data_IF_427258593593
#
_entry.id   IF_427258593593
#
_cell.length_a   1.000
_cell.length_b   1.000
_cell.length_c   1.000
_cell.angle_alpha   90.00
_cell.angle_beta   90.00
_cell.angle_gamma   90.00
#
_symmetry.space_group_name_H-M   'P 1'
#
loop_
_entity.id
_entity.type
_entity.pdbx_description
1 polymer ?
#
# COMPACT_ATOMS: atom_id res chain seq x y z
N UNK A 1 -3.73 21.61 33.81
CA UNK A 1 -4.02 20.39 34.19
C UNK A 1 -4.21 19.82 32.87
N UNK A 2 -2.87 19.40 32.11
CA UNK A 2 -3.32 19.11 30.38
C UNK A 2 -4.16 17.86 30.69
N UNK A 3 -5.27 18.07 29.93
CA UNK A 3 -6.01 16.47 29.36
C UNK A 3 -5.54 15.51 28.17
N UNK A 4 -4.12 14.94 28.61
CA UNK A 4 -4.02 13.53 27.62
C UNK A 4 -5.25 12.75 27.06
N UNK A 5 -5.40 13.71 26.37
CA UNK A 5 -6.41 13.09 24.93
C UNK A 5 -5.35 12.14 23.89
N UNK A 6 -5.76 10.90 24.56
CA UNK A 6 -5.15 9.93 23.36
C UNK A 6 -6.03 10.15 22.08
N UNK A 7 -6.92 10.54 21.94
CA UNK A 7 -8.04 10.69 20.80
C UNK A 7 -7.73 11.47 20.23
N UNK A 8 -6.82 11.59 18.54
CA UNK A 8 -6.34 11.53 17.73
C UNK A 8 -7.59 13.14 17.23
N UNK A 9 -7.19 14.42 17.07
CA UNK A 9 -8.44 15.35 16.87
C UNK A 9 -7.87 15.90 15.16
N UNK A 10 -6.77 15.94 14.69
CA UNK A 10 -6.75 16.70 13.70
C UNK A 10 -7.28 15.54 12.65
N UNK A 11 -7.20 14.32 12.22
CA UNK A 11 -7.99 13.18 11.49
C UNK A 11 -7.29 14.02 10.02
N UNK A 12 -7.97 14.54 9.18
CA UNK A 12 -7.61 14.78 7.72
C UNK A 12 -6.80 16.35 7.85
N UNK A 13 -6.95 17.20 9.09
CA UNK A 13 -6.23 18.78 8.41
C UNK A 13 -4.64 18.58 8.90
N UNK A 14 -4.39 19.74 8.69
CA UNK A 14 -2.50 20.02 8.92
C UNK A 14 -2.06 19.73 10.47
N UNK A 15 -0.98 18.61 10.60
CA UNK A 15 -0.62 18.61 11.78
C UNK A 15 0.29 19.53 12.53
N UNK A 16 -0.21 20.51 13.51
CA UNK A 16 0.41 21.74 14.05
C UNK A 16 1.83 21.05 14.51
N UNK A 17 2.52 22.82 14.08
CA UNK A 17 4.05 21.83 14.54
C UNK A 17 4.63 21.51 15.68
N UNK A 18 3.95 21.68 16.68
CA UNK A 18 3.59 21.24 18.39
C UNK A 18 3.55 19.65 18.57
N UNK A 19 2.81 18.99 17.78
CA UNK A 19 2.79 17.70 17.54
C UNK A 19 3.03 16.72 16.27
N UNK A 20 4.59 17.88 16.00
CA UNK A 20 5.19 17.02 14.88
C UNK A 20 6.22 15.98 15.56
N UNK A 21 6.05 15.35 15.75
CA UNK A 21 7.14 14.28 17.03
C UNK A 21 7.63 12.99 16.00
N UNK A 22 7.11 12.84 14.75
CA UNK A 22 7.69 11.74 14.19
C UNK A 22 9.11 11.97 13.34
N UNK A 23 9.74 10.19 13.57
CA UNK A 23 11.15 10.35 12.95
C UNK A 23 11.79 9.49 11.86
N UNK A 24 12.69 9.65 11.11
CA UNK A 24 13.06 8.26 9.93
C UNK A 24 12.99 7.47 10.54
N UNK A 25 13.19 6.76 12.16
CA UNK A 25 13.30 5.43 12.65
C UNK A 25 11.98 4.92 12.98
N UNK A 26 10.83 6.20 13.01
CA UNK A 26 9.36 5.49 13.66
C UNK A 26 9.22 4.96 12.81
N UNK A 27 9.28 5.92 10.90
CA UNK A 27 8.86 5.37 9.90
C UNK A 27 9.69 4.28 9.13
N UNK A 28 10.90 3.55 9.29
CA UNK A 28 11.51 2.56 9.31
C UNK A 28 10.60 1.56 10.34
N UNK A 29 10.49 1.38 11.69
CA UNK A 29 9.59 0.21 12.13
C UNK A 29 8.57 0.02 11.91
N UNK A 30 7.96 1.34 11.63
CA UNK A 30 6.20 1.23 10.79
C UNK A 30 6.11 0.41 9.61
N UNK A 31 6.55 0.69 9.03
CA UNK A 31 6.78 -0.16 7.20
C UNK A 31 7.65 -1.23 7.31
N UNK A 32 8.59 -1.51 8.25
CA UNK A 32 9.40 -2.95 8.21
C UNK A 32 7.89 -3.88 8.99
N UNK A 33 7.30 -3.67 10.09
CA UNK A 33 6.78 -4.06 11.15
C UNK A 33 5.20 -3.89 10.40
N UNK A 34 4.84 -3.34 9.50
CA UNK A 34 3.49 -4.44 8.78
C UNK A 34 4.02 -4.82 7.72
N UNK A 35 4.69 -5.46 6.97
CA UNK A 35 5.15 -5.69 6.17
C UNK A 35 5.90 -7.56 6.62
N UNK A 36 6.05 -7.46 7.67
CA UNK A 36 6.30 -9.08 8.04
C UNK A 36 5.34 -10.11 9.01
N UNK A 37 4.70 -9.98 7.85
CA UNK A 37 3.10 -10.95 8.21
C UNK A 37 3.15 -11.77 6.96
N UNK A 38 2.43 -12.83 7.66
CA UNK A 38 1.84 -14.01 6.65
C UNK A 38 1.29 -13.33 5.25
N UNK A 39 0.53 -12.46 5.34
CA UNK A 39 0.37 -12.31 3.63
C UNK A 39 1.35 -11.80 2.79
N UNK A 40 2.38 -10.85 3.12
CA UNK A 40 3.67 -10.86 2.61
C UNK A 40 4.28 -11.93 2.05
N UNK A 41 4.58 -12.98 2.46
CA UNK A 41 4.73 -14.75 3.06
C UNK A 41 4.21 -15.14 1.44
N UNK A 42 3.27 -14.83 1.75
CA UNK A 42 1.81 -15.34 0.48
C UNK A 42 2.31 -14.99 -0.84
N UNK A 43 2.21 -13.79 -0.40
CA UNK A 43 2.45 -12.62 -1.70
C UNK A 43 3.72 -13.35 -2.42
N UNK A 44 5.23 -13.28 -1.70
CA UNK A 44 6.30 -13.47 -2.31
C UNK A 44 5.97 -14.89 -2.79
N UNK A 45 4.88 -16.13 -2.17
CA UNK A 45 5.60 -17.27 -2.54
C UNK A 45 4.53 -17.76 -4.19
N UNK A 46 3.84 -16.62 -4.41
CA UNK A 46 3.39 -16.59 -5.82
C UNK A 46 4.48 -16.54 -7.23
N UNK A 47 5.79 -15.95 -6.76
CA UNK A 47 7.15 -15.90 -7.70
C UNK A 47 7.11 -17.55 -8.03
N UNK A 48 6.95 -18.50 -6.86
CA UNK A 48 7.50 -19.55 -7.18
C UNK A 48 6.06 -20.81 -7.27
N UNK A 49 4.52 -20.39 -6.64
CA UNK A 49 3.83 -21.46 -6.43
C UNK A 49 3.07 -20.39 -8.48
N UNK A 50 3.00 -19.99 -8.31
CA UNK A 50 1.60 -18.96 -9.99
C UNK A 50 3.10 -18.92 -10.93
N UNK A 51 4.17 -17.96 -10.89
CA UNK A 51 4.87 -18.01 -11.95
C UNK A 51 5.84 -19.15 -12.24
N UNK A 52 6.07 -20.19 -11.44
CA UNK A 52 6.71 -21.25 -11.71
C UNK A 52 8.41 -21.10 -11.65
N UNK A 53 8.76 -20.17 -10.82
CA UNK A 53 10.02 -19.70 -11.42
C UNK A 53 11.12 -20.25 -10.29
N UNK A 54 12.32 -21.03 -10.83
CA UNK A 54 13.11 -21.51 -9.31
C UNK A 54 13.24 -20.13 -8.35
N UNK A 55 13.46 -21.03 -7.49
CA UNK A 55 14.12 -19.88 -6.46
C UNK A 55 14.56 -19.09 -6.43
N UNK A 56 16.21 -18.67 -6.84
CA UNK A 56 16.84 -18.26 -7.22
C UNK A 56 16.08 -16.81 -8.39
N UNK A 57 15.78 -17.26 -9.01
CA UNK A 57 14.95 -16.61 -10.48
C UNK A 57 13.99 -15.50 -9.94
N UNK A 58 13.22 -16.07 -8.94
CA UNK A 58 11.93 -16.10 -8.00
C UNK A 58 12.59 -14.72 -6.90
N UNK A 59 13.47 -15.11 -5.84
CA UNK A 59 14.21 -13.96 -5.26
C UNK A 59 15.04 -12.93 -5.58
N UNK A 60 15.52 -12.73 -6.70
CA UNK A 60 15.89 -11.74 -7.56
C UNK A 60 14.99 -11.02 -8.57
N UNK A 61 13.57 -11.56 -8.71
CA UNK A 61 12.53 -10.76 -9.16
C UNK A 61 11.98 -10.24 -8.26
N UNK A 62 11.99 -10.70 -7.10
CA UNK A 62 10.87 -10.44 -5.73
C UNK A 62 11.76 -9.33 -5.37
N UNK A 63 13.46 -9.10 -5.06
CA UNK A 63 14.27 -7.98 -4.58
C UNK A 63 14.38 -7.19 -5.71
N UNK A 64 14.42 -7.44 -7.43
CA UNK A 64 14.66 -6.20 -8.23
C UNK A 64 13.02 -5.57 -7.76
N UNK A 65 11.39 -5.74 -7.64
CA UNK A 65 10.44 -5.28 -7.68
C UNK A 65 10.48 -4.45 -6.36
N UNK A 66 10.62 -4.88 -5.46
CA UNK A 66 10.54 -4.26 -3.87
C UNK A 66 11.71 -3.24 -4.04
N UNK A 67 12.83 -3.21 -4.81
CA UNK A 67 13.51 -2.24 -4.66
C UNK A 67 12.86 -0.97 -5.90
N UNK A 68 12.70 -1.33 -6.64
CA UNK A 68 11.94 -0.47 -8.18
C UNK A 68 10.36 0.20 -7.08
N UNK A 69 10.05 -0.45 -6.99
CA UNK A 69 8.82 -0.45 -6.82
C UNK A 69 8.17 0.76 -5.07
N UNK A 70 9.56 0.65 -4.29
CA UNK A 70 9.81 1.52 -3.19
C UNK A 70 10.06 2.89 -3.26
N UNK A 71 10.58 3.03 -4.27
CA UNK A 71 11.19 4.53 -4.79
C UNK A 71 9.88 5.06 -5.12
N UNK A 72 8.71 4.77 -5.45
CA UNK A 72 7.25 5.27 -5.78
C UNK A 72 6.79 5.76 -4.53
N UNK A 73 6.69 4.95 -3.51
CA UNK A 73 6.41 4.92 -2.23
C UNK A 73 6.66 5.67 -1.49
N UNK A 74 8.41 5.60 -1.00
CA UNK A 74 9.30 6.81 -0.21
C UNK A 74 9.26 7.96 -1.07
N UNK A 75 8.93 8.10 -2.16
CA UNK A 75 8.70 9.91 -3.18
C UNK A 75 7.33 10.05 -2.08
N UNK A 76 6.09 9.47 -2.08
CA UNK A 76 4.71 9.88 -1.47
C UNK A 76 5.19 10.21 -0.02
N UNK A 77 5.99 9.29 0.51
CA UNK A 77 6.18 9.35 1.94
C UNK A 77 7.25 11.20 2.22
N UNK A 78 7.93 11.33 1.11
CA UNK A 78 8.61 12.36 1.24
C UNK A 78 7.96 13.90 1.31
N UNK A 79 6.66 13.86 0.77
CA UNK A 79 5.97 15.01 0.96
C UNK A 79 4.77 15.51 2.38
N UNK A 80 4.90 14.36 2.98
CA UNK A 80 4.15 14.84 4.11
C UNK A 80 4.45 15.84 5.31
N UNK A 81 5.86 15.60 5.28
CA UNK A 81 6.53 16.67 5.90
C UNK A 81 6.34 18.04 5.78
N UNK A 82 6.72 18.35 4.58
CA UNK A 82 6.18 19.46 3.63
C UNK A 82 4.50 19.83 3.47
N UNK A 83 3.99 18.62 3.70
CA UNK A 83 2.26 19.42 3.35
C UNK A 83 1.75 19.66 4.90
N UNK A 84 2.09 17.91 5.76
CA UNK A 84 1.02 18.19 6.68
C UNK A 84 -0.06 17.33 7.27
N UNK A 85 -0.23 16.77 5.21
CA UNK A 85 -1.88 16.14 5.21
C UNK A 85 -1.78 14.94 4.64
N UNK A 86 -2.60 13.92 5.22
CA UNK A 86 -3.25 12.34 4.31
C UNK A 86 -2.76 12.56 3.49
N UNK A 87 -2.42 11.31 2.32
CA UNK A 87 -1.82 11.98 0.68
C UNK A 87 -3.29 11.83 0.01
N UNK A 88 -4.25 11.33 0.43
CA UNK A 88 -5.81 11.49 -0.52
C UNK A 88 -5.94 12.71 -0.41
N UNK A 89 -5.77 13.53 0.74
CA UNK A 89 -5.88 14.58 0.80
C UNK A 89 -5.43 15.99 -0.56
N UNK A 90 -3.89 15.44 -0.59
CA UNK A 90 -3.32 16.52 -1.19
C UNK A 90 -3.61 15.82 -2.58
N UNK A 91 -4.09 14.38 -3.07
CA UNK A 91 -4.83 14.56 -4.15
C UNK A 91 -5.74 15.62 -4.84
N UNK A 92 -6.41 16.34 -4.06
CA UNK A 92 -6.59 17.78 -4.42
C UNK A 92 -5.91 18.67 -4.88
N UNK A 93 -4.66 18.88 -4.94
CA UNK A 93 -4.17 19.47 -5.33
C UNK A 93 -3.63 19.39 -6.86
N UNK A 94 -3.71 18.35 -7.48
CA UNK A 94 -3.58 17.81 -8.64
C UNK A 94 -4.98 17.78 -9.40
N UNK A 95 -6.29 17.20 -8.96
CA UNK A 95 -7.19 16.98 -9.44
C UNK A 95 -8.21 17.54 -9.42
N UNK A 96 -7.82 18.75 -8.41
CA UNK A 96 -8.84 19.81 -7.66
C UNK A 96 -10.37 19.44 -6.60
N UNK A 97 -10.95 19.51 -5.82
CA UNK A 97 -11.35 19.17 -4.75
C UNK A 97 -12.20 18.02 -5.09
N UNK A 98 -13.05 18.30 -6.20
CA UNK A 98 -14.03 16.98 -6.31
C UNK A 98 -13.43 16.26 -7.49
N UNK A 99 -12.40 16.38 -8.38
CA UNK A 99 -11.87 15.32 -9.03
C UNK A 99 -10.99 14.68 -8.75
N UNK A 100 -10.44 14.80 -7.07
CA UNK A 100 -9.90 13.46 -6.43
C UNK A 100 -11.00 12.65 -6.08
N UNK A 101 -12.42 12.99 -6.05
CA UNK A 101 -12.82 12.07 -4.80
C UNK A 101 -13.17 10.84 -6.15
N UNK A 102 -12.89 10.76 -6.96
CA UNK A 102 -12.54 9.48 -8.38
C UNK A 102 -11.34 8.66 -7.68
N UNK A 103 -10.66 9.30 -7.17
CA UNK A 103 -9.13 8.31 -7.37
C UNK A 103 -9.11 7.89 -5.97
N UNK A 104 -9.77 9.10 -4.87
CA UNK A 104 -10.32 8.66 -3.49
C UNK A 104 -11.14 6.99 -3.16
N UNK A 105 -12.10 7.42 -3.91
CA UNK A 105 -13.29 6.09 -4.09
C UNK A 105 -12.52 5.15 -4.12
N UNK A 106 -11.60 4.54 -5.41
CA UNK A 106 -10.82 3.61 -6.01
C UNK A 106 -9.64 3.18 -4.63
N UNK A 107 -9.08 4.16 -3.83
CA UNK A 107 -8.38 3.79 -3.05
C UNK A 107 -9.15 3.43 -1.93
N UNK A 108 -10.39 3.43 -1.53
CA UNK A 108 -11.53 3.13 -0.05
C UNK A 108 -11.60 1.39 -0.67
N UNK A 109 -12.33 1.74 -1.66
CA UNK A 109 -11.76 0.09 -2.37
C UNK A 109 -10.91 -1.26 -2.32
N UNK A 110 -9.47 -0.43 -2.67
CA UNK A 110 -8.18 -0.69 -2.00
C UNK A 110 -7.77 -1.32 -0.40
N UNK A 111 -8.37 -0.17 0.42
CA UNK A 111 -8.60 0.10 1.44
C UNK A 111 -9.09 -1.40 2.63
N UNK A 112 -10.18 -1.65 1.89
CA UNK A 112 -11.45 -2.61 2.09
C UNK A 112 -10.90 -3.90 1.01
N UNK A 113 -10.34 -4.14 0.14
CA UNK A 113 -9.54 -5.11 -0.72
C UNK A 113 -8.50 -5.92 0.14
N UNK A 114 -7.57 -4.80 0.75
CA UNK A 114 -6.25 -4.86 1.35
C UNK A 114 -6.85 -5.71 3.11
N UNK A 115 -7.84 -4.65 3.77
CA UNK A 115 -8.96 -5.45 4.82
C UNK A 115 -8.99 -6.87 4.86
N UNK A 116 -9.69 -7.39 3.48
CA UNK A 116 -10.04 -8.39 3.39
C UNK A 116 -9.04 -9.69 3.34
N UNK A 117 -7.81 -9.17 2.39
CA UNK A 117 -6.88 -10.31 2.46
C UNK A 117 -6.05 -10.18 3.56
N UNK A 118 -6.19 -9.40 4.29
CA UNK A 118 -5.02 -9.63 5.80
C UNK A 118 -6.22 -10.51 6.74
N UNK A 119 -7.43 -10.19 7.14
CA UNK A 119 -8.20 -10.68 7.93
C UNK A 119 -8.34 -12.15 7.12
N UNK A 120 -8.43 -12.22 5.81
CA UNK A 120 -8.82 -14.13 5.69
C UNK A 120 -7.20 -14.61 5.70
N UNK A 121 -6.20 -14.03 5.67
CA UNK A 121 -4.96 -14.59 5.67
C UNK A 121 -4.93 -15.05 7.41
N UNK A 122 -4.62 -14.23 8.13
CA UNK A 122 -4.47 -14.11 9.13
C UNK A 122 -5.76 -14.75 10.11
N UNK A 123 -6.34 -14.78 9.57
CA UNK A 123 -7.86 -15.67 9.89
C UNK A 123 -7.47 -17.11 9.73
N UNK A 124 -7.52 -17.57 8.83
CA UNK A 124 -6.92 -18.69 8.20
C UNK A 124 -5.99 -19.43 8.78
N UNK A 125 -4.98 -18.79 9.13
CA UNK A 125 -3.68 -19.47 9.25
C UNK A 125 -3.60 -19.58 10.92
N UNK A 126 -4.42 -18.94 11.77
CA UNK A 126 -4.95 -19.29 13.16
C UNK A 126 -5.79 -20.51 12.88
N UNK A 127 -6.85 -20.72 12.03
CA UNK A 127 -7.45 -22.08 11.90
C UNK A 127 -6.84 -23.20 11.75
N UNK A 128 -5.78 -23.00 10.25
CA UNK A 128 -5.14 -24.19 9.95
C UNK A 128 -4.07 -24.84 11.03
N UNK A 129 -3.62 -23.60 12.15
CA UNK A 129 -3.23 -23.94 13.41
C UNK A 129 -3.77 -24.68 14.37
N UNK A 130 -4.71 -24.08 14.71
CA UNK A 130 -5.31 -23.85 16.15
C UNK A 130 -7.40 -24.49 15.34
N UNK A 131 -7.14 -26.04 15.21
CA UNK A 131 -8.61 -25.82 13.98
C UNK A 131 -9.53 -26.67 15.20
N UNK A 132 -9.69 -25.88 16.17
CA UNK A 132 -10.58 -25.92 17.26
C UNK A 132 -11.28 -24.49 17.41
N UNK A 133 -10.78 -23.75 16.41
CA UNK A 133 -11.30 -22.06 16.65
C UNK A 133 -11.70 -22.09 15.24
N UNK A 134 -13.15 -22.41 14.78
CA UNK A 134 -13.52 -22.29 13.61
C UNK A 134 -13.18 -21.06 12.77
N UNK A 135 -12.94 -21.19 11.55
CA UNK A 135 -12.53 -20.01 10.18
C UNK A 135 -12.90 -18.52 10.35
N UNK A 136 -14.43 -18.67 10.35
CA UNK A 136 -14.94 -17.30 10.24
C UNK A 136 -14.71 -16.35 11.51
N UNK A 137 -14.80 -17.59 12.59
CA UNK A 137 -14.66 -16.88 13.75
C UNK A 137 -12.88 -16.41 14.16
N UNK A 138 -12.40 -16.67 13.49
CA UNK A 138 -10.51 -17.00 13.41
C UNK A 138 -10.53 -14.93 12.37
N UNK A 139 -11.69 -15.30 11.36
CA UNK A 139 -11.51 -14.31 10.73
C UNK A 139 -11.93 -13.12 11.52
N UNK A 140 -12.86 -12.78 11.99
CA UNK A 140 -13.74 -11.74 12.79
C UNK A 140 -12.88 -11.80 13.91
N UNK A 141 -11.66 -12.30 14.85
CA UNK A 141 -10.92 -12.14 15.77
C UNK A 141 -9.99 -10.96 15.36
N UNK A 142 -9.46 -11.85 14.27
CA UNK A 142 -7.97 -10.88 13.89
C UNK A 142 -8.99 -9.61 13.09
N UNK A 143 -9.61 -9.76 12.61
CA UNK A 143 -10.38 -7.96 11.98
C UNK A 143 -10.79 -7.26 13.14
N UNK A 144 -11.65 -7.99 14.31
CA UNK A 144 -12.03 -7.43 15.33
C UNK A 144 -10.49 -6.41 16.67
N UNK A 145 -9.40 -7.49 16.27
CA UNK A 145 -8.41 -6.69 16.69
C UNK A 145 -7.85 -5.28 16.16
N UNK A 146 -7.78 -5.61 14.95
CA UNK A 146 -7.07 -4.35 13.82
C UNK A 146 -7.89 -3.24 13.91
N UNK A 147 -9.77 -3.26 13.80
CA UNK A 147 -10.34 -2.33 14.41
C UNK A 147 -9.96 -1.67 15.44
N UNK A 148 -9.82 -2.53 17.16
CA UNK A 148 -9.64 -1.99 17.69
C UNK A 148 -8.44 -0.77 18.26
N UNK A 149 -7.60 -1.74 17.47
CA UNK A 149 -6.36 -0.59 17.36
C UNK A 149 -6.45 0.80 15.90
N UNK A 150 -7.18 0.29 15.11
CA UNK A 150 -7.35 1.48 14.44
C UNK A 150 -8.12 2.54 15.42
N UNK A 151 -9.24 2.19 15.61
CA UNK A 151 -10.37 3.26 16.42
C UNK A 151 -9.10 3.90 17.58
N UNK A 152 -8.41 3.22 17.91
CA UNK A 152 -7.42 4.33 19.05
C UNK A 152 -6.20 5.14 18.31
N UNK A 153 -5.99 4.98 16.96
CA UNK A 153 -5.80 5.54 16.32
C UNK A 153 -3.89 6.05 16.11
N UNK A 154 -3.33 6.93 15.58
CA UNK A 154 -1.86 6.85 15.10
C UNK A 154 -0.67 6.45 16.18
N UNK A 155 -0.83 7.16 17.45
CA UNK A 155 -0.13 6.72 18.73
C UNK A 155 0.32 5.19 18.78
N UNK A 156 -1.26 4.42 18.99
CA UNK A 156 -1.43 3.12 19.06
C UNK A 156 -0.49 2.21 18.08
N UNK A 157 -1.35 2.52 16.96
CA UNK A 157 -0.69 1.74 16.00
C UNK A 157 0.85 2.14 15.79
N UNK A 158 1.55 3.35 15.96
CA UNK A 158 2.99 3.14 15.92
C UNK A 158 3.44 2.17 17.03
N UNK A 159 3.35 2.37 17.98
CA UNK A 159 3.72 1.50 19.44
C UNK A 159 3.50 0.09 18.99
N UNK A 160 2.41 -0.36 18.65
CA UNK A 160 2.07 -1.97 17.80
C UNK A 160 3.04 -1.84 16.81
N UNK A 161 3.38 -1.48 15.71
CA UNK A 161 4.10 -1.39 14.52
C UNK A 161 5.38 -1.67 15.34
N UNK A 162 6.15 -0.80 16.31
CA UNK A 162 7.66 -0.55 16.99
C UNK A 162 8.05 -1.95 17.44
N UNK A 163 7.02 -2.83 18.33
CA UNK A 163 7.06 -3.70 19.37
C UNK A 163 7.03 -4.78 18.40
N UNK A 164 5.97 -4.76 17.52
CA UNK A 164 5.84 -6.33 16.24
C UNK A 164 6.93 -6.22 15.68
N UNK A 165 7.57 -5.06 15.10
CA UNK A 165 8.41 -5.25 13.71
C UNK A 165 9.73 -6.36 14.47
N UNK A 166 10.07 -6.07 16.16
CA UNK A 166 11.21 -6.45 16.55
C UNK A 166 10.60 -8.02 16.73
N UNK A 167 9.50 -8.27 17.39
CA UNK A 167 9.33 -9.68 17.67
C UNK A 167 8.88 -10.63 16.06
N UNK A 168 8.30 -10.21 14.88
CA UNK A 168 8.19 -10.29 13.90
C UNK A 168 9.13 -10.59 13.34
N UNK A 169 10.58 -9.39 13.39
CA UNK A 169 11.85 -9.43 12.54
C UNK A 169 12.74 -11.21 13.13
N UNK A 170 12.34 -11.40 14.54
CA UNK A 170 13.11 -12.75 15.18
C UNK A 170 12.50 -13.60 14.94
N UNK A 171 10.81 -13.78 14.45
CA UNK A 171 10.26 -14.74 14.54
C UNK A 171 10.81 -15.17 12.67
N UNK A 172 10.70 -14.31 11.98
CA UNK A 172 10.71 -14.54 10.80
C UNK A 172 12.67 -15.32 10.00
N UNK A 173 13.72 -14.46 11.03
CA UNK A 173 15.10 -15.32 11.55
C UNK A 173 14.52 -16.44 11.92
N UNK A 174 13.54 -16.84 12.71
CA UNK A 174 14.05 -18.20 13.59
C UNK A 174 13.57 -19.47 12.33
N UNK A 175 12.24 -18.75 11.67
CA UNK A 175 12.02 -19.57 10.50
C UNK A 175 12.88 -19.81 9.18
N UNK A 176 13.56 -18.93 8.97
CA UNK A 176 15.16 -19.38 8.35
C UNK A 176 15.75 -20.01 8.78
N UNK A 177 15.95 -19.85 9.92
CA UNK A 177 17.44 -20.91 10.49
C UNK A 177 16.66 -22.04 11.19
N UNK A 178 15.38 -22.57 11.24
CA UNK A 178 14.89 -23.20 11.31
C UNK A 178 14.70 -24.35 9.97
N UNK A 179 14.11 -23.93 8.94
CA UNK A 179 13.74 -24.23 7.65
C UNK A 179 14.86 -25.09 7.27
N UNK A 180 16.29 -24.03 6.87
CA UNK A 180 17.65 -24.14 6.69
C UNK A 180 18.14 -25.21 7.37
N UNK A 181 18.26 -25.12 8.97
CA UNK A 181 19.45 -25.54 9.64
C UNK A 181 18.80 -27.22 10.18
N UNK A 182 17.50 -26.88 10.66
CA UNK A 182 17.06 -28.20 11.26
C UNK A 182 15.91 -29.60 10.40
N UNK A 183 15.31 -28.47 9.98
CA UNK A 183 14.84 -29.43 8.68
C UNK A 183 15.17 -29.89 7.76
N UNK A 184 15.84 -28.86 6.93
CA UNK A 184 16.55 -28.84 5.62
C UNK A 184 15.63 -28.61 4.29
N UNK A 185 16.16 -28.58 3.68
CA UNK A 185 15.78 -28.33 1.73
C UNK A 185 15.97 -29.33 1.22
N UNK A 186 14.58 -29.88 0.36
CA UNK A 186 14.87 -31.08 -0.88
C UNK A 186 16.06 -30.92 -1.33
N UNK A 187 17.19 -31.83 -2.06
CA UNK A 187 18.24 -31.96 -3.05
C UNK A 187 17.83 -31.22 -4.27
N UNK A 188 16.62 -31.42 -4.27
CA UNK A 188 16.81 -30.43 -5.84
C UNK A 188 15.66 -29.27 -5.50
N UNK A 189 16.03 -28.74 -4.72
CA UNK A 189 15.06 -27.90 -4.09
C UNK A 189 15.55 -26.52 -5.05
N UNK A 190 16.73 -26.42 -5.40
CA UNK A 190 17.50 -25.36 -6.64
C UNK A 190 17.16 -25.07 -8.04
N UNK A 191 16.71 -26.67 -8.95
CA UNK A 191 15.91 -27.13 -9.74
C UNK A 191 14.58 -26.94 -9.91
N UNK A 192 13.70 -27.00 -8.66
CA UNK A 192 12.00 -26.82 -9.02
C UNK A 192 12.09 -26.10 -9.82
N UNK A 193 11.17 -25.98 -10.34
CA UNK A 193 10.46 -24.70 -11.69
C UNK A 193 11.67 -24.83 -12.64
N UNK A 194 11.09 -23.74 -13.04
CA UNK A 194 12.07 -23.58 -14.43
C UNK A 194 12.10 -21.78 -14.30
N UNK A 195 13.30 -21.39 -15.65
CA UNK A 195 13.20 -19.66 -15.78
C UNK A 195 12.29 -19.54 -17.02
N UNK A 196 11.71 -18.47 -16.89
CA UNK A 196 10.63 -17.84 -18.26
C UNK A 196 10.74 -16.53 -17.98
N UNK A 197 11.44 -15.54 -18.72
CA UNK A 197 11.77 -14.49 -18.84
C UNK A 197 9.86 -13.39 -18.56
N UNK A 198 9.10 -14.07 -19.22
CA UNK A 198 7.33 -13.35 -18.97
C UNK A 198 7.23 -13.81 -17.23
N UNK A 199 7.33 -14.54 -16.71
CA UNK A 199 7.08 -15.27 -15.27
C UNK A 199 8.21 -14.19 -13.99
N UNK A 200 9.31 -14.37 -14.64
CA UNK A 200 10.32 -13.27 -14.28
C UNK A 200 9.93 -11.91 -14.48
N UNK A 201 9.53 -11.54 -15.01
CA UNK A 201 8.63 -9.61 -15.48
C UNK A 201 7.45 -9.84 -14.56
N UNK A 202 6.20 -11.20 -14.23
CA UNK A 202 5.65 -10.89 -13.65
C UNK A 202 5.58 -10.85 -12.21
N UNK A 203 6.74 -11.45 -11.92
CA UNK A 203 6.92 -11.73 -10.65
C UNK A 203 7.50 -10.45 -9.62
N UNK A 204 8.67 -9.75 -10.88
CA UNK A 204 8.86 -8.26 -10.26
C UNK A 204 7.88 -7.16 -10.39
N UNK A 205 6.80 -7.64 -11.18
CA UNK A 205 5.67 -6.76 -11.65
C UNK A 205 5.23 -6.66 -10.13
N UNK A 206 4.82 -7.90 -9.39
CA UNK A 206 3.70 -8.09 -8.12
C UNK A 206 4.64 -7.33 -7.38
N UNK A 207 6.11 -8.12 -6.93
CA UNK A 207 6.74 -7.19 -5.85
C UNK A 207 6.78 -5.63 -6.04
N UNK A 208 6.90 -5.25 -7.31
CA UNK A 208 6.90 -3.39 -7.49
C UNK A 208 4.96 -3.32 -7.05
N UNK A 209 4.17 -3.74 -7.34
CA UNK A 209 2.84 -2.72 -6.97
C UNK A 209 2.51 -3.19 -5.47
N UNK A 210 3.26 -4.29 -4.91
CA UNK A 210 2.93 -4.68 -3.21
C UNK A 210 3.71 -3.25 -2.46
N UNK A 211 4.99 -2.69 -3.21
CA UNK A 211 5.07 -1.64 -2.72
C UNK A 211 4.69 0.06 -3.10
N UNK A 212 3.97 -0.43 -4.02
CA UNK A 212 3.39 0.94 -4.82
C UNK A 212 1.48 1.12 -4.01
N UNK A 213 1.02 -0.02 -3.85
CA UNK A 213 -0.05 0.00 -2.98
C UNK A 213 0.15 0.74 -1.80
N UNK A 214 1.03 0.87 -1.09
CA UNK A 214 1.87 1.51 -0.27
C UNK A 214 1.48 3.22 -0.19
N UNK A 215 1.59 3.82 -1.54
CA UNK A 215 1.66 5.05 -1.87
C UNK A 215 0.38 6.41 -1.31
N UNK A 216 -0.80 5.26 -1.40
CA UNK A 216 -2.01 6.14 -0.85
C UNK A 216 -2.05 6.38 0.53
N UNK A 217 -1.02 5.48 1.92
CA UNK A 217 -0.72 5.84 2.98
C UNK A 217 0.32 6.41 3.78
N UNK A 218 1.46 6.37 3.07
CA UNK A 218 2.46 7.05 3.48
C UNK A 218 2.72 8.46 4.37
N UNK A 219 1.84 9.21 3.95
CA UNK A 219 2.03 10.46 4.10
C UNK A 219 1.17 10.76 5.25
N UNK A 220 0.18 9.64 5.42
CA UNK A 220 -0.84 9.44 6.38
C UNK A 220 -0.04 9.54 7.94
N UNK A 221 0.81 9.07 7.70
CA UNK A 221 2.43 8.28 8.97
C UNK A 221 3.07 9.99 8.61
N UNK A 222 4.02 9.62 7.59
CA UNK A 222 5.14 10.93 7.64
C UNK A 222 4.90 12.47 7.60
N UNK A 223 3.27 12.82 7.63
CA UNK A 223 3.01 14.06 7.99
C UNK A 223 3.45 14.67 9.35
N UNK A 224 3.74 13.40 10.43
CA UNK A 224 3.75 13.70 11.91
C UNK A 224 5.83 14.12 11.78
N UNK A 225 6.28 14.11 10.94
CA UNK A 225 7.92 14.39 11.11
C UNK A 225 8.00 16.19 10.46
N UNK A 226 8.77 16.32 11.78
CA UNK A 226 8.74 18.04 11.65
C UNK A 226 9.19 18.77 10.18
N UNK A 227 8.54 19.67 9.71
CA UNK A 227 8.92 20.48 8.37
C UNK A 227 10.24 20.76 8.26
N UNK A 228 11.26 20.80 9.05
CA UNK A 228 12.61 21.30 8.46
C UNK A 228 13.63 19.66 8.85
N UNK A 229 12.96 18.15 8.78
CA UNK A 229 13.57 17.76 8.75
C UNK A 229 14.11 17.22 6.91
N UNK A 230 13.29 17.85 6.34
CA UNK A 230 13.52 17.55 4.77
C UNK A 230 12.89 16.48 4.37
N UNK A 231 12.67 16.23 3.36
CA UNK A 231 12.44 14.99 1.99
C UNK A 231 12.97 13.65 2.24
N UNK A 232 14.81 13.98 2.44
CA UNK A 232 15.19 12.68 3.08
C UNK A 232 14.69 11.54 3.99
N UNK A 233 15.18 11.46 5.31
CA UNK A 233 14.61 11.63 6.43
C UNK A 233 13.35 10.28 5.76
N UNK A 234 12.27 11.02 5.67
CA UNK A 234 10.83 10.84 5.26
C UNK A 234 11.01 9.82 3.87
N UNK A 235 11.84 9.91 2.83
CA UNK A 235 12.22 8.65 1.66
C UNK A 235 13.10 7.73 2.21
N UNK A 236 13.95 7.71 3.10
CA UNK A 236 15.14 6.88 3.05
C UNK A 236 14.47 5.91 4.68
N UNK A 237 14.04 6.47 5.32
CA UNK A 237 13.34 5.83 6.73
C UNK A 237 12.29 5.15 5.94
N UNK A 238 11.35 5.46 5.03
CA UNK A 238 10.32 4.52 4.57
C UNK A 238 10.63 3.50 3.45
N UNK A 239 11.64 4.03 2.50
CA UNK A 239 12.60 3.06 1.84
C UNK A 239 12.92 2.09 2.43
N UNK A 240 13.88 1.98 3.41
CA UNK A 240 14.61 1.08 3.84
C UNK A 240 13.80 0.43 4.63
N UNK A 241 12.70 0.51 5.30
CA UNK A 241 11.98 -0.25 6.31
C UNK A 241 11.24 -0.57 5.37
N UNK A 242 10.12 -0.83 4.09
CA UNK A 242 9.21 -1.48 3.54
C UNK A 242 10.62 -2.00 2.92
N UNK A 243 11.47 -2.07 2.08
CA UNK A 243 12.45 -3.14 1.33
C UNK A 243 12.82 -3.75 2.25
N UNK A 244 12.89 -3.92 3.28
CA UNK A 244 13.44 -4.96 3.94
C UNK A 244 12.08 -5.49 4.59
N UNK A 245 11.25 -4.88 4.82
CA UNK A 245 10.19 -5.73 5.92
C UNK A 245 9.48 -6.33 4.52
N UNK A 246 9.48 -6.34 3.29
CA UNK A 246 8.65 -6.99 2.35
C UNK A 246 9.43 -8.25 1.67
N UNK A 247 10.69 -7.77 1.54
CA UNK A 247 12.01 -8.41 0.86
C UNK A 247 11.94 -9.82 1.70
N UNK A 248 12.52 -9.41 3.12
CA UNK A 248 12.59 -11.28 3.88
C UNK A 248 11.57 -12.17 3.91
N UNK A 249 10.05 -11.42 4.41
CA UNK A 249 9.32 -12.36 4.11
C UNK A 249 8.63 -13.17 2.80
N UNK A 250 9.15 -11.83 1.90
CA UNK A 250 8.46 -12.66 0.43
C UNK A 250 9.60 -13.66 0.05
N UNK A 251 10.80 -13.66 0.41
CA UNK A 251 11.74 -14.52 0.43
C UNK A 251 11.65 -15.81 1.11
N UNK A 252 10.88 -15.62 1.84
CA UNK A 252 10.58 -17.27 2.41
C UNK A 252 9.27 -17.87 1.98
N UNK A 253 8.25 -16.63 2.06
CA UNK A 253 7.11 -16.84 0.86
C UNK A 253 7.93 -17.87 -0.39
N UNK A 254 8.71 -17.53 -1.06
CA UNK A 254 9.16 -18.10 -2.53
C UNK A 254 9.82 -19.72 -2.17
N UNK A 255 10.43 -19.39 -1.02
CA UNK A 255 11.42 -21.04 -0.81
C UNK A 255 10.15 -21.79 0.19
N UNK A 256 9.49 -21.43 0.88
CA UNK A 256 7.84 -22.19 0.72
C UNK A 256 6.90 -22.99 0.14
N UNK A 257 7.12 -22.10 -1.06
CA UNK A 257 6.10 -21.90 -2.59
C UNK A 257 7.10 -22.94 -3.46
N UNK A 258 8.21 -23.67 -3.34
CA UNK A 258 8.26 -24.43 -4.21
C UNK A 258 8.19 -25.72 -3.24
N UNK A 259 7.95 -25.71 -2.53
CA UNK A 259 7.55 -26.97 -2.27
C UNK A 259 6.01 -27.33 -1.95
N UNK A 260 5.47 -26.26 -1.73
CA UNK A 260 3.92 -26.37 -1.46
C UNK A 260 3.09 -26.54 -2.79
N UNK A 261 2.51 -27.95 -2.07
CA UNK A 261 1.66 -28.48 -3.28
C UNK A 261 0.09 -28.05 -3.23
N UNK A 262 -0.32 -27.79 -4.50
CA UNK A 262 -1.93 -26.83 -4.07
C UNK A 262 -1.52 -25.62 -4.08
N UNK A 263 -0.32 -24.97 -3.98
CA UNK A 263 -0.39 -23.27 -3.92
C UNK A 263 -0.90 -23.32 -2.54
N UNK A 264 -1.18 -24.02 -1.43
CA UNK A 264 -1.42 -23.68 0.16
C UNK A 264 0.19 -23.41 0.82
N UNK A 265 0.29 -22.42 0.85
CA UNK A 265 1.45 -21.77 1.28
C UNK A 265 1.37 -21.59 2.80
N UNK A 266 0.55 -21.42 3.42
CA UNK A 266 0.03 -21.56 5.13
C UNK A 266 0.68 -22.73 5.75
N UNK A 267 -0.20 -23.94 4.93
CA UNK A 267 -0.45 -25.12 5.36
C UNK A 267 1.16 -25.86 5.38
N UNK A 268 1.88 -25.45 4.23
CA UNK A 268 3.31 -25.80 4.08
C UNK A 268 4.43 -24.98 4.60
N UNK A 269 4.40 -24.11 5.14
CA UNK A 269 4.54 -23.32 6.19
C UNK A 269 4.79 -23.85 7.79
N UNK A 270 3.72 -23.81 7.73
CA UNK A 270 3.31 -24.74 9.62
C UNK A 270 3.81 -25.62 9.34
N UNK A 271 3.60 -26.88 8.53
CA UNK A 271 4.55 -28.17 8.32
C UNK A 271 6.07 -28.26 8.09
N UNK A 272 6.31 -27.07 8.15
CA UNK A 272 7.95 -26.53 7.41
C UNK A 272 8.40 -26.15 8.95
N UNK A 273 7.92 -25.93 9.79
CA UNK A 273 8.26 -25.17 10.74
C UNK A 273 7.76 -26.39 12.05
N UNK A 274 7.12 -27.27 11.87
CA UNK A 274 6.96 -28.59 12.74
C UNK A 274 6.58 -27.59 14.03
N UNK A 275 7.06 -27.90 15.30
CA UNK A 275 7.03 -27.25 16.58
C UNK A 275 7.27 -25.93 16.77
N UNK A 276 7.58 -25.28 15.73
CA UNK A 276 7.91 -23.69 15.86
C UNK A 276 6.60 -22.88 15.15
N UNK A 277 5.50 -23.49 14.43
CA UNK A 277 4.68 -23.37 13.52
C UNK A 277 3.33 -22.33 14.33
N UNK A 278 3.16 -23.08 15.80
CA UNK A 278 1.91 -22.11 16.48
C UNK A 278 3.05 -20.77 17.34
N UNK A 279 4.23 -20.51 17.03
CA UNK A 279 4.61 -19.34 17.46
C UNK A 279 5.04 -18.22 15.84
N UNK A 280 5.12 -19.17 15.12
CA UNK A 280 5.08 -17.77 14.03
C UNK A 280 3.69 -17.81 13.45
N UNK A 281 2.70 -18.56 13.62
CA UNK A 281 1.91 -18.54 12.50
C UNK A 281 0.86 -17.18 13.84
N UNK A 282 1.06 -17.35 15.15
CA UNK A 282 0.25 -16.45 16.09
C UNK A 282 0.95 -14.69 16.08
N UNK A 283 2.28 -14.97 15.58
CA UNK A 283 2.98 -13.46 15.62
C UNK A 283 2.52 -12.99 14.52
N UNK A 284 2.64 -13.63 13.17
CA UNK A 284 2.31 -13.20 12.19
C UNK A 284 1.04 -12.59 11.89
N UNK A 285 -0.11 -13.74 12.35
CA UNK A 285 -1.59 -13.15 12.84
C UNK A 285 -1.99 -11.91 13.66
N UNK A 286 -1.09 -12.01 14.50
CA UNK A 286 -1.03 -10.68 15.17
C UNK A 286 -0.17 -9.09 14.87
N UNK A 287 0.80 -9.68 13.53
CA UNK A 287 0.93 -8.38 12.81
C UNK A 287 0.58 -8.05 11.89
N UNK A 288 -0.40 -9.39 11.21
CA UNK A 288 -1.83 -8.76 10.00
C UNK A 288 -2.70 -8.29 10.55
N UNK A 289 -2.79 -8.21 11.77
CA UNK A 289 -4.02 -7.24 12.56
C UNK A 289 -3.54 -6.04 12.81
N UNK A 290 -2.36 -5.84 13.07
CA UNK A 290 -2.21 -4.70 13.58
C UNK A 290 -1.88 -3.52 11.76
N UNK A 291 -1.18 -4.25 11.19
CA UNK A 291 -0.97 -3.82 9.45
C UNK A 291 -2.69 -3.81 8.92
N UNK A 292 -3.70 -4.82 9.93
CA UNK A 292 -5.14 -4.31 9.20
C UNK A 292 -5.74 -2.79 9.67
N UNK A 293 -4.97 -2.60 10.94
CA UNK A 293 -5.31 -0.89 11.38
C UNK A 293 -4.83 0.08 10.64
N UNK A 294 -3.66 -0.28 9.89
CA UNK A 294 -3.43 0.75 9.08
C UNK A 294 -4.11 0.67 8.12
N UNK A 295 -4.84 -0.45 7.37
CA UNK A 295 -5.98 -0.19 6.10
C UNK A 295 -7.45 0.42 6.34
N UNK A 296 -7.76 0.40 7.45
CA UNK A 296 -8.78 0.88 8.40
C UNK A 296 -8.82 2.27 8.65
N UNK A 297 -7.51 2.48 9.44
CA UNK A 297 -7.13 4.07 9.43
C UNK A 297 -7.40 4.98 8.48
N UNK A 298 -6.34 4.19 7.42
CA UNK A 298 -6.32 5.26 6.23
C UNK A 298 -7.36 5.11 5.30
N UNK A 299 -8.42 4.02 5.14
CA UNK A 299 -9.57 4.06 4.58
C UNK A 299 -10.72 5.07 5.35
N UNK A 300 -10.81 5.22 6.36
CA UNK A 300 -11.85 6.27 7.31
C UNK A 300 -11.37 7.46 7.00
N UNK A 301 -10.07 8.10 6.84
CA UNK A 301 -9.46 9.36 6.38
C UNK A 301 -9.76 9.43 4.77
N UNK A 302 -9.76 8.72 3.73
CA UNK A 302 -10.08 8.57 2.81
C UNK A 302 -11.93 8.69 2.81
N UNK A 303 -12.73 7.77 3.33
CA UNK A 303 -13.75 8.40 3.32
C UNK A 303 -14.20 9.87 3.61
N UNK A 304 -13.71 9.99 5.26
CA UNK A 304 -13.63 11.31 5.61
C UNK A 304 -13.60 12.56 4.83
N UNK A 305 -12.25 12.32 3.69
CA UNK A 305 -11.88 13.24 2.52
C UNK A 305 -13.09 13.20 1.57
N UNK A 306 -13.37 12.34 1.14
CA UNK A 306 -14.32 12.01 0.36
C UNK A 306 -15.62 12.83 0.70
N UNK A 307 -16.52 12.93 2.12
CA UNK A 307 -17.33 13.33 2.71
C UNK A 307 -16.79 15.06 2.87
N UNK A 308 -15.65 15.20 3.16
CA UNK A 308 -15.44 16.78 3.04
C UNK A 308 -15.71 17.35 2.10
N UNK A 309 -15.10 16.70 0.87
CA UNK A 309 -15.16 17.11 -1.06
C UNK A 309 -16.52 17.66 -0.68
N UNK A 310 -17.90 16.92 -0.46
CA UNK A 310 -19.38 17.27 -0.38
C UNK A 310 -19.47 18.27 0.74
N UNK A 311 -18.91 18.46 1.49
CA UNK A 311 -19.37 19.26 3.00
C UNK A 311 -18.11 19.72 3.37
N UNK A 312 -17.62 20.63 3.48
CA UNK A 312 -15.95 21.78 3.56
C UNK A 312 -16.23 21.91 4.97
N UNK A 313 -17.26 22.35 5.53
CA UNK A 313 -17.67 22.48 6.63
C UNK A 313 -17.62 21.90 7.45
N UNK A 314 -17.87 20.75 7.34
CA UNK A 314 -18.13 19.05 8.24
C UNK A 314 -16.44 19.11 9.06
N UNK A 315 -16.81 19.09 10.47
CA UNK A 315 -15.76 18.48 11.18
C UNK A 315 -15.90 17.33 11.57
N UNK A 316 -15.31 16.29 11.19
CA UNK A 316 -15.23 14.69 11.86
C UNK A 316 -15.12 14.80 13.47
N UNK A 317 -15.61 14.27 14.15
CA UNK A 317 -15.70 13.93 15.32
C UNK A 317 -15.79 12.59 15.73
N UNK A 318 -14.93 11.83 16.70
CA UNK A 318 -14.59 10.35 17.15
C UNK A 318 -15.74 9.80 16.65
N UNK A 319 -16.87 9.90 17.20
CA UNK A 319 -17.90 8.71 16.67
C UNK A 319 -18.24 8.69 14.90
N UNK A 320 -17.74 9.72 14.35
CA UNK A 320 -17.85 9.86 12.30
C UNK A 320 -16.61 8.40 12.20
N UNK A 321 -14.95 9.14 12.75
CA UNK A 321 -14.16 8.27 12.40
C UNK A 321 -14.04 7.09 13.22
N UNK A 322 -14.99 6.37 14.08
CA UNK A 322 -14.43 4.91 14.58
C UNK A 322 -16.12 4.35 13.38
N UNK A 323 -16.86 4.90 13.36
CA UNK A 323 -18.44 4.64 12.84
C UNK A 323 -17.58 4.25 10.94
N UNK A 324 -16.35 5.03 10.81
CA UNK A 324 -15.81 4.95 9.32
C UNK A 324 -15.03 3.60 8.78
N UNK A 325 -13.91 3.40 10.50
CA UNK A 325 -13.34 2.14 10.45
C UNK A 325 -14.37 1.26 10.40
N UNK A 326 -15.27 0.74 11.26
CA UNK A 326 -16.08 -0.23 11.55
C UNK A 326 -16.51 -0.59 9.78
N UNK A 327 -16.80 0.66 8.75
CA UNK A 327 -17.52 0.38 7.72
C UNK A 327 -16.28 -0.09 6.99
N UNK A 328 -15.12 0.22 6.98
CA UNK A 328 -14.42 -0.17 6.38
C UNK A 328 -13.91 -2.08 6.72
N UNK A 329 -14.10 -2.34 8.15
CA UNK A 329 -14.04 -3.32 8.64
C UNK A 329 -15.38 -4.48 8.06
N UNK A 330 -16.42 -4.15 8.51
CA UNK A 330 -17.72 -4.27 8.10
C UNK A 330 -17.45 -4.82 6.02
N UNK A 331 -17.28 -3.69 5.18
CA UNK A 331 -17.06 -4.11 3.97
C UNK A 331 -15.56 -5.45 4.13
N UNK A 332 -14.79 -5.07 4.10
CA UNK A 332 -13.63 -5.71 4.43
C UNK A 332 -13.79 -7.57 4.65
N UNK A 333 -14.29 -7.26 6.03
CA UNK A 333 -15.19 -8.60 6.59
C UNK A 333 -15.84 -9.30 5.83
N UNK A 334 -16.74 -8.46 5.34
CA UNK A 334 -17.63 -9.40 4.64
C UNK A 334 -17.66 -10.15 3.19
N UNK A 335 -16.47 -9.58 2.59
CA UNK A 335 -15.77 -10.13 1.17
C UNK A 335 -14.76 -11.10 1.98
N UNK A 336 -13.92 -10.94 3.15
CA UNK A 336 -13.65 -12.17 3.85
C UNK A 336 -14.36 -13.29 3.63
N UNK A 337 -15.29 -13.32 4.34
CA UNK A 337 -16.18 -14.00 4.72
C UNK A 337 -16.83 -15.48 3.32
N UNK A 338 -17.12 -14.15 2.45
CA UNK A 338 -18.13 -14.56 0.82
C UNK A 338 -16.82 -15.59 -0.09
N UNK A 339 -15.56 -14.91 -0.41
CA UNK A 339 -14.39 -14.97 -1.28
C UNK A 339 -13.12 -16.19 -0.57
N UNK A 340 -13.84 -16.69 0.30
CA UNK A 340 -12.59 -17.65 0.81
C UNK A 340 -11.79 -19.12 -0.02
N UNK A 341 -12.97 -19.47 -0.88
CA UNK A 341 -12.69 -20.87 -1.54
C UNK A 341 -11.59 -20.66 -2.94
N UNK A 342 -11.50 -19.02 -3.58
CA UNK A 342 -10.84 -18.67 -4.50
C UNK A 342 -9.69 -18.01 -4.53
N UNK A 343 -9.26 -17.64 -2.70
CA UNK A 343 -8.55 -16.45 -2.19
C UNK A 343 -7.10 -16.17 -3.31
N UNK A 344 -6.27 -17.24 -3.58
CA UNK A 344 -4.93 -16.69 -4.00
C UNK A 344 -5.50 -15.89 -5.95
N UNK A 345 -6.54 -16.49 -5.96
CA UNK A 345 -6.78 -15.96 -7.98
C UNK A 345 -7.19 -14.39 -7.48
N UNK A 346 -8.59 -13.99 -6.72
CA UNK A 346 -8.87 -13.51 -6.17
C UNK A 346 -8.20 -12.38 -5.85
N UNK A 347 -7.39 -12.49 -5.07
CA UNK A 347 -6.17 -12.13 -4.95
C UNK A 347 -5.16 -11.19 -5.57
N UNK A 348 -4.57 -12.08 -6.45
CA UNK A 348 -4.29 -11.51 -8.23
C UNK A 348 -4.87 -10.97 -8.62
N UNK A 349 -5.58 -10.83 -9.22
CA UNK A 349 -7.00 -10.46 -9.44
C UNK A 349 -7.14 -8.82 -9.10
N UNK A 350 -7.14 -8.80 -7.61
CA UNK A 350 -7.20 -7.95 -6.93
C UNK A 350 -6.06 -6.52 -7.21
N UNK A 351 -4.83 -7.02 -6.98
CA UNK A 351 -3.23 -6.60 -6.97
C UNK A 351 -3.14 -6.14 -8.73
N UNK A 352 -3.40 -6.94 -9.36
CA UNK A 352 -3.60 -6.17 -11.27
C UNK A 352 -4.70 -5.36 -11.36
N UNK A 353 -6.10 -4.97 -10.90
CA UNK A 353 -6.62 -4.16 -10.78
C UNK A 353 -6.38 -3.01 -10.08
N UNK A 354 -5.35 -2.83 -9.22
CA UNK A 354 -4.90 -1.90 -8.14
C UNK A 354 -4.07 -1.08 -9.05
N UNK A 355 -2.84 -2.06 -9.66
CA UNK A 355 -2.17 -1.64 -10.62
C UNK A 355 -2.23 -0.51 -11.26
N UNK A 356 -3.45 -1.16 -12.56
CA UNK A 356 -3.83 -0.52 -13.44
C UNK A 356 -4.39 0.95 -12.99
N UNK A 357 -4.68 1.66 -11.94
CA UNK A 357 -5.48 2.84 -11.26
C UNK A 357 -5.06 3.39 -10.85
N UNK A 358 -3.64 2.78 -10.17
CA UNK A 358 -2.81 3.47 -8.90
C UNK A 358 -1.57 3.88 -9.67
N UNK A 359 -1.13 3.16 -10.64
CA UNK A 359 0.33 4.22 -11.94
C UNK A 359 -0.16 5.13 -12.14
N UNK A 360 -1.16 5.42 -13.08
CA UNK A 360 -1.26 6.75 -13.73
C UNK A 360 -1.94 7.70 -12.20
N UNK A 361 -2.30 7.55 -11.29
CA UNK A 361 -2.24 8.71 -10.32
C UNK A 361 -0.66 8.62 -9.07
N UNK A 362 -0.14 7.83 -9.14
CA UNK A 362 1.44 7.69 -8.83
C UNK A 362 1.83 8.59 -9.89
N UNK A 363 2.15 8.80 -11.52
CA UNK A 363 2.46 9.33 -12.53
C UNK A 363 2.45 10.98 -11.66
N UNK A 364 0.90 11.46 -11.84
CA UNK A 364 0.85 12.37 -12.07
C UNK A 364 1.24 13.47 -10.60
N UNK A 365 0.68 12.79 -9.99
CA UNK A 365 0.95 12.73 -8.38
C UNK A 365 2.64 13.29 -7.93
N UNK A 366 3.19 12.55 -8.29
CA UNK A 366 4.96 12.74 -8.08
C UNK A 366 5.26 14.12 -9.36
N UNK A 367 5.08 13.56 -10.31
CA UNK A 367 5.39 14.96 -11.55
C UNK A 367 4.56 16.09 -11.01
N UNK A 368 3.55 16.42 -10.59
CA UNK A 368 2.88 17.34 -10.16
C UNK A 368 3.51 17.90 -9.01
N UNK A 369 4.03 17.05 -7.76
CA UNK A 369 4.87 17.43 -6.48
C UNK A 369 6.83 17.95 -7.51
N UNK A 370 7.20 16.99 -7.75
CA UNK A 370 8.44 17.34 -7.51
C UNK A 370 9.01 18.48 -9.10
N UNK A 371 8.26 18.23 -10.14
CA UNK A 371 7.99 18.88 -11.66
C UNK A 371 7.76 20.21 -11.84
N UNK A 372 6.60 20.15 -11.25
CA UNK A 372 5.27 21.11 -11.84
C UNK A 372 5.14 22.33 -10.40
N UNK A 373 5.31 21.87 -9.21
CA UNK A 373 4.82 23.23 -8.11
C UNK A 373 6.02 22.76 -7.58
N UNK A 374 7.37 21.88 -7.34
CA UNK A 374 8.04 21.73 -6.83
C UNK A 374 7.91 21.82 -5.30
N UNK A 375 6.67 21.26 -4.89
CA UNK A 375 6.34 20.86 -3.32
C UNK A 375 5.71 22.09 -2.70
N UNK A 376 5.94 23.03 -3.70
CA UNK A 376 4.96 24.45 -3.16
C UNK A 376 3.76 24.23 -3.53
N UNK A 377 2.56 24.21 -2.28
CA UNK A 377 1.15 23.85 -2.63
C UNK A 377 0.38 24.88 -1.73
N UNK A 378 -0.77 25.62 -1.82
CA UNK A 378 -1.83 25.59 -0.93
C UNK A 378 -2.32 24.77 -0.45
N UNK A 379 -1.79 24.33 1.05
CA UNK A 379 -2.55 23.41 1.61
C UNK A 379 -4.33 24.03 1.83
N UNK A 380 -4.44 25.24 2.46
CA UNK A 380 -5.92 25.93 2.66
C UNK A 380 -6.62 25.69 1.03
N UNK A 381 -6.12 26.09 -0.07
CA UNK A 381 -7.10 25.90 -1.06
C UNK A 381 -7.87 23.81 -0.88
N UNK A 382 -6.96 23.54 -0.52
CA UNK A 382 -7.80 21.94 -0.58
C UNK A 382 -8.68 21.72 0.34
N UNK A 383 -9.32 22.80 1.66
CA UNK A 383 -10.07 22.42 2.52
C UNK A 383 -11.46 23.42 2.14
N UNK A 384 -10.96 24.39 0.97
CA UNK A 384 -12.10 25.49 0.80
C UNK A 384 -13.72 24.56 -0.32
N UNK A 385 -14.76 24.83 -0.32
CA UNK A 385 -15.95 24.68 -0.99
C UNK A 385 -15.58 24.56 -2.33
N UNK A 386 -14.93 25.79 -2.77
CA UNK A 386 -14.53 26.00 -4.19
C UNK A 386 -13.17 25.76 -4.87
N UNK A 387 -12.49 24.80 -4.19
CA UNK A 387 -10.91 24.39 -4.27
C UNK A 387 -10.46 25.11 -4.20
N UNK A 388 -10.31 26.43 -3.93
CA UNK A 388 -9.20 27.18 -4.35
C UNK A 388 -8.27 27.84 -5.54
N UNK A 389 -7.44 27.40 -5.41
CA UNK A 389 -6.49 27.73 -6.45
C UNK A 389 -6.19 26.95 -7.52
N UNK A 390 -6.62 25.35 -6.88
CA UNK A 390 -7.04 24.11 -7.73
C UNK A 390 -8.06 24.04 -8.60
N UNK A 391 -9.41 24.79 -7.95
CA UNK A 391 -10.82 24.46 -8.53
C UNK A 391 -11.03 23.25 -7.79
N UNK A 392 -12.55 22.86 -8.92
CA UNK A 392 -13.12 21.66 -8.32
C UNK A 392 -12.60 20.51 -8.97
N UNK A 393 -12.48 20.93 -10.08
CA UNK A 393 -11.90 20.08 -11.12
C UNK A 393 -10.79 20.53 -11.96
N UNK A 394 -9.73 19.14 -11.94
CA UNK A 394 -8.49 19.64 -12.94
C UNK A 394 -9.11 18.57 -14.13
N UNK A 395 -9.58 18.76 -15.07
CA UNK A 395 -9.78 18.39 -16.15
C UNK A 395 -8.56 18.00 -16.79
N UNK A 396 -7.34 18.06 -16.58
CA UNK A 396 -5.66 17.67 -17.55
C UNK A 396 -5.49 16.48 -16.94
N UNK A 397 -5.98 16.61 -15.09
CA UNK A 397 -5.26 15.76 -14.90
C UNK A 397 -5.94 14.89 -15.09
N UNK A 398 -7.27 14.63 -14.99
CA UNK A 398 -8.43 13.14 -15.58
C UNK A 398 -8.39 13.11 -16.49
N UNK A 399 -8.01 13.66 -17.70
CA UNK A 399 -7.74 13.33 -19.00
C UNK A 399 -6.34 12.05 -18.87
N UNK A 400 -5.38 12.83 -18.06
CA UNK A 400 -4.24 12.11 -18.55
C UNK A 400 -4.09 11.22 -17.28
N UNK A 401 -4.79 10.95 -16.56
CA UNK A 401 -5.50 9.94 -15.73
C UNK A 401 -6.23 8.57 -16.77
N UNK A 402 -6.86 8.77 -17.33
CA UNK A 402 -8.01 8.19 -18.02
C UNK A 402 -7.30 7.32 -18.93
N UNK A 403 -6.29 8.39 -20.20
CA UNK A 403 -5.09 7.86 -20.83
C UNK A 403 -4.29 7.04 -20.14
N UNK A 404 -3.75 7.39 -19.27
CA UNK A 404 -3.45 6.50 -18.39
C UNK A 404 -3.52 5.20 -17.96
N UNK A 405 -4.81 4.73 -17.84
CA UNK A 405 -5.63 3.16 -17.85
C UNK A 405 -6.07 2.96 -19.03
N UNK A 406 -6.06 3.76 -20.27
CA UNK A 406 -6.26 2.89 -21.79
C UNK A 406 -4.88 2.75 -22.20
N UNK A 407 -3.97 3.53 -21.61
CA UNK A 407 -2.58 2.59 -22.58
C UNK A 407 -1.75 1.89 -22.09
N UNK A 408 -2.58 1.08 -20.54
CA UNK A 408 -1.71 -0.19 -19.93
C UNK A 408 -2.71 -1.31 -20.64
N UNK A 409 -4.02 -0.86 -21.14
CA UNK A 409 -4.98 -2.30 -21.37
C UNK A 409 -4.49 -2.83 -22.18
N UNK A 410 -3.08 -2.54 -23.54
CA UNK A 410 -2.84 -3.28 -24.27
C UNK A 410 -1.81 -4.31 -23.88
N UNK A 411 -1.07 -4.09 -22.34
CA UNK A 411 0.07 -4.66 -22.08
C UNK A 411 -0.33 -5.69 -20.27
N UNK A 412 -2.11 -5.39 -20.01
CA UNK A 412 -2.23 -5.87 -19.12
C UNK A 412 -2.36 -7.50 -19.17
N UNK A 413 -1.76 -8.25 -18.04
CA UNK A 413 -2.09 -9.58 -17.83
C UNK A 413 -2.43 -10.13 -16.96
N UNK A 414 -3.89 -10.29 -16.55
CA UNK A 414 -4.56 -11.27 -15.72
C UNK A 414 -5.15 -12.25 -16.05
N UNK A 415 -6.18 -12.76 -14.85
CA UNK A 415 -7.08 -13.97 -15.03
C UNK A 415 -8.28 -13.66 -16.39
N UNK A 416 -8.87 -12.05 -15.99
CA UNK A 416 -9.44 -11.86 -16.28
C UNK A 416 -9.46 -11.46 -18.20
N UNK A 417 -8.58 -10.73 -18.53
CA UNK A 417 -8.15 -9.81 -19.26
C UNK A 417 -6.41 -9.79 -19.96
N UNK A 418 -6.08 -10.75 -20.48
CA UNK A 418 -4.58 -10.18 -21.41
C UNK A 418 -4.48 -9.47 -23.01
N UNK A 419 -4.05 -8.62 -22.70
CA UNK A 419 -4.40 -7.71 -23.77
C UNK A 419 -2.72 -7.92 -25.04
N UNK A 420 -3.46 -7.70 -26.40
CA UNK A 420 -2.39 -8.08 -27.35
C UNK A 420 -1.26 -8.26 -27.08
N UNK A 421 -0.06 -6.92 -26.64
CA UNK A 421 0.93 -6.55 -26.29
C UNK A 421 1.40 -7.77 -25.22
N UNK A 422 0.62 -7.86 -24.13
CA UNK A 422 1.05 -8.92 -23.29
C UNK A 422 1.17 -10.40 -23.81
N UNK A 423 0.16 -10.89 -24.59
CA UNK A 423 0.10 -11.86 -25.12
C UNK A 423 1.35 -12.40 -26.16
N UNK A 424 1.85 -10.93 -27.38
CA UNK A 424 3.16 -11.55 -27.68
C UNK A 424 4.50 -11.18 -26.78
N UNK A 425 4.11 -10.69 -25.64
CA UNK A 425 5.00 -10.43 -24.44
C UNK A 425 5.10 -12.00 -23.44
N UNK A 426 4.51 -13.19 -24.04
CA UNK A 426 4.50 -14.20 -23.39
C UNK A 426 4.00 -14.52 -22.22
N UNK A 427 2.34 -13.39 -22.15
CA UNK A 427 1.88 -12.98 -20.63
C UNK A 427 2.54 -12.30 -19.66
N UNK A 428 3.72 -11.17 -20.01
CA UNK A 428 3.99 -10.69 -18.81
C UNK A 428 3.25 -9.78 -18.89
N UNK A 429 3.07 -8.75 -17.63
CA UNK A 429 2.38 -7.78 -17.03
C UNK A 429 3.38 -6.99 -16.88
N UNK A 430 4.03 -5.98 -18.24
CA UNK A 430 4.31 -4.76 -18.43
C UNK A 430 3.58 -3.23 -17.80
N UNK A 431 2.10 -3.23 -17.95
CA UNK A 431 1.35 -2.13 -17.62
C UNK A 431 1.87 -1.04 -16.85
N UNK A 432 2.50 -1.58 -15.15
CA UNK A 432 2.91 -0.20 -14.58
C UNK A 432 3.97 0.47 -15.49
N UNK A 433 5.10 -0.10 -16.17
CA UNK A 433 6.13 0.73 -16.52
C UNK A 433 5.59 1.25 -17.90
N UNK A 434 4.79 0.85 -18.75
CA UNK A 434 3.79 1.72 -19.58
C UNK A 434 3.18 3.03 -19.00
N UNK A 435 2.82 2.89 -17.95
CA UNK A 435 1.76 3.48 -17.26
C UNK A 435 2.43 4.44 -17.31
N UNK A 436 3.54 4.52 -16.05
CA UNK A 436 4.39 5.47 -15.55
C UNK A 436 5.19 6.32 -16.52
N UNK A 437 5.90 5.54 -17.38
CA UNK A 437 6.78 6.33 -18.57
C UNK A 437 5.75 7.16 -19.59
N UNK A 438 4.37 6.78 -20.16
CA UNK A 438 3.85 7.52 -20.53
C UNK A 438 3.12 8.68 -19.81
N UNK A 439 2.22 8.52 -18.63
CA UNK A 439 1.57 9.34 -17.57
C UNK A 439 2.55 10.30 -17.50
N UNK A 440 3.44 10.11 -16.95
CA UNK A 440 4.75 11.48 -16.41
C UNK A 440 4.73 12.49 -17.42
N UNK A 441 5.42 12.15 -18.53
CA UNK A 441 5.66 12.91 -19.42
C UNK A 441 4.11 13.51 -19.80
N UNK A 442 3.21 12.89 -20.51
CA UNK A 442 1.95 13.40 -20.84
C UNK A 442 1.70 14.61 -20.06
N UNK A 443 1.76 14.12 -18.50
CA UNK A 443 0.94 15.46 -17.91
C UNK A 443 1.68 16.42 -17.23
N UNK A 444 2.96 16.63 -17.38
CA UNK A 444 3.98 17.04 -17.50
C UNK A 444 3.94 18.82 -18.97
N UNK A 445 4.01 17.97 -19.87
CA UNK A 445 3.69 18.81 -20.81
C UNK A 445 2.85 19.40 -21.01
N UNK A 446 1.35 18.79 -20.50
CA UNK A 446 -0.15 19.44 -20.24
C UNK A 446 -0.26 20.31 -19.09
N UNK A 447 0.42 20.39 -17.88
CA UNK A 447 0.94 21.45 -17.30
C UNK A 447 1.51 23.24 -18.12
N UNK A 448 2.88 22.65 -18.37
CA UNK A 448 3.65 23.24 -19.19
C UNK A 448 3.31 24.33 -20.53
N UNK A 449 2.20 23.58 -21.13
CA UNK A 449 1.88 24.49 -22.35
C UNK A 449 0.43 25.54 -21.88
N UNK A 450 0.33 25.43 -21.08
CA UNK A 450 -1.07 26.12 -19.94
C UNK A 450 -0.30 28.26 -19.15
N UNK A 451 0.98 27.46 -18.93
CA UNK A 451 1.56 28.42 -18.46
C UNK A 451 1.56 29.49 -19.37
N UNK A 452 1.97 29.39 -20.38
CA UNK A 452 2.24 30.05 -21.56
C UNK A 452 0.55 31.41 -21.77
N UNK A 453 -0.53 30.83 -20.77
CA UNK A 453 -1.66 31.09 -21.67
C UNK A 453 -1.41 32.78 -20.25
N UNK A 454 -2.00 33.72 -20.62
CA UNK A 454 -1.85 35.01 -19.74
C UNK A 454 -3.06 34.63 -19.23
N UNK A 455 -3.11 34.59 -17.65
CA UNK A 455 -4.17 35.09 -17.22
C UNK A 455 -4.94 36.21 -17.33
N UNK A 456 -6.67 35.93 -17.21
CA UNK A 456 -7.72 37.28 -17.77
C UNK A 456 -7.30 37.96 -16.44
N UNK A 457 -6.68 39.41 -16.69
CA UNK A 457 -6.62 40.25 -15.29
C UNK A 457 -5.10 40.62 -15.01
N UNK A 458 -3.96 39.87 -15.03
CA UNK A 458 -3.19 40.46 -14.73
C UNK A 458 -2.34 42.11 -15.51
N UNK A 459 -2.67 42.69 -15.02
CA UNK A 459 -1.97 44.42 -15.37
C UNK A 459 -0.38 44.02 -15.50
N UNK A 460 0.11 44.28 -16.63
CA UNK A 460 1.31 44.86 -16.81
C UNK A 460 2.00 45.61 -16.39
N UNK A 461 2.79 45.35 -15.32
CA UNK A 461 3.78 45.93 -14.43
C UNK A 461 4.81 46.47 -15.32
N UNK A 462 5.11 47.57 -15.86
CA UNK A 462 5.72 48.43 -16.70
C UNK A 462 7.18 48.24 -16.33
N UNK A 463 8.32 48.43 -17.12
CA UNK A 463 9.54 48.37 -16.82
C UNK A 463 9.49 49.61 -16.31
N UNK A 464 10.88 49.40 -15.34
CA UNK A 464 12.03 50.74 -15.18
C UNK A 464 13.04 49.30 -15.14
#
# INVERSE_FOLDING_TARGET
>A
MGTSTYIEQETIYPIPADRRHGTAYSLFTLWFGANVKILTIVTGALATTAFHLRFLDAAIALVVGNVAGAVFMAAHAAQGPRLGVPQMVQTRGQFGSLGSILVTLIVILMYAGYTASNVTIGGRSIHSEFTAIPAPLAILGVGSLSLAVAISGYDVIHRCARYLSIVAAVTLALCFAWILGVRGLPADFLARGQFSIHDFVGAISVAALWQLSYAPYVSDYSRYLPQDTGAAPAFWGTYAGVVLGSTFPMLLGAMVGVVAEGGDVVGTLAHSLGGLSGLAITVFSITVACCGALDMYGGMLAVITVVQGFRSDWRPGPVARMGFCALIFACGAGMALNAQADFLENYMNFLFLLLYVLVPWTAINLVDYYLVHHGDYDVTSFFRADGGIYGRWNGRALLCYAVGIVVQVPFMSSALYTGPAARELGGADLSWIVGLIVVSPLYYLACRLRRAEPLPGGRVADAV
#
